data_IF_378015774719
#
_entry.id   IF_378015774719
#
_cell.length_a   1.000
_cell.length_b   1.000
_cell.length_c   1.000
_cell.angle_alpha   90.00
_cell.angle_beta   90.00
_cell.angle_gamma   90.00
#
_symmetry.space_group_name_H-M   'P 1'
#
loop_
_entity.id
_entity.type
_entity.pdbx_description
1 polymer ?
#
# COMPACT_ATOMS: atom_id res chain seq x y z
N UNK A 1 -13.32 -2.59 -7.68
CA UNK A 1 -12.92 -3.70 -9.24
C UNK A 1 -12.66 -2.53 -10.20
N UNK A 2 -11.45 -3.82 -10.59
CA UNK A 2 -10.43 -2.81 -11.55
C UNK A 2 -11.08 -1.87 -12.76
N UNK A 3 -10.97 -0.76 -12.08
CA UNK A 3 -10.83 0.16 -13.15
C UNK A 3 -9.55 0.47 -13.06
N UNK A 4 -8.71 -0.04 -14.16
CA UNK A 4 -7.93 0.45 -15.01
C UNK A 4 -7.26 1.75 -15.72
N UNK A 5 -7.76 2.70 -14.32
CA UNK A 5 -7.26 3.87 -14.54
C UNK A 5 -5.78 4.57 -14.92
N UNK A 6 -4.74 3.39 -15.46
CA UNK A 6 -4.34 3.64 -16.62
C UNK A 6 -2.79 3.95 -16.50
N UNK A 7 -2.02 3.07 -15.69
CA UNK A 7 -0.25 3.51 -15.96
C UNK A 7 0.22 3.44 -17.09
N UNK A 8 -0.48 3.32 -18.16
CA UNK A 8 -0.46 3.40 -19.39
C UNK A 8 -0.27 1.84 -19.98
N UNK A 9 -1.10 1.21 -19.80
CA UNK A 9 -1.94 -0.21 -20.22
C UNK A 9 -1.73 -1.05 -21.67
N UNK A 10 -0.54 -1.08 -21.78
CA UNK A 10 -0.51 -1.99 -23.38
C UNK A 10 1.29 -1.47 -23.82
N UNK A 11 1.54 0.00 -23.13
CA UNK A 11 2.63 0.41 -23.64
C UNK A 11 3.43 1.20 -22.63
N UNK A 12 4.90 1.47 -22.73
CA UNK A 12 5.30 2.59 -21.63
C UNK A 12 5.05 3.99 -21.98
N UNK A 13 4.87 4.57 -21.38
CA UNK A 13 4.68 6.05 -21.43
C UNK A 13 6.12 6.83 -22.60
N UNK A 14 5.51 8.00 -23.74
CA UNK A 14 6.17 8.45 -24.50
C UNK A 14 7.58 8.71 -24.23
N UNK A 15 7.34 8.97 -22.89
CA UNK A 15 8.59 9.77 -22.17
C UNK A 15 8.98 8.73 -20.57
N UNK A 16 10.25 8.86 -20.29
CA UNK A 16 10.48 8.74 -18.62
C UNK A 16 9.57 9.62 -17.81
N UNK A 17 9.10 9.01 -16.50
CA UNK A 17 8.62 9.53 -15.86
C UNK A 17 10.28 10.72 -15.19
N UNK A 18 9.59 11.64 -14.13
CA UNK A 18 10.35 12.15 -13.36
C UNK A 18 10.43 11.63 -12.10
N UNK A 19 11.53 12.06 -11.20
CA UNK A 19 11.79 11.75 -10.12
C UNK A 19 9.94 11.75 -9.30
N UNK A 20 9.64 12.88 -9.65
CA UNK A 20 8.77 13.14 -8.65
C UNK A 20 7.40 12.45 -8.87
N UNK A 21 7.61 11.93 -10.63
CA UNK A 21 6.55 11.55 -10.79
C UNK A 21 6.34 10.04 -10.30
N UNK A 22 7.61 9.27 -10.70
CA UNK A 22 8.19 8.15 -9.73
C UNK A 22 7.41 7.70 -8.26
N UNK A 23 7.97 8.89 -7.25
CA UNK A 23 6.91 8.94 -5.94
C UNK A 23 6.04 9.19 -6.30
N UNK A 24 5.21 9.66 -7.01
CA UNK A 24 3.56 9.52 -6.88
C UNK A 24 3.17 8.54 -7.35
N UNK A 25 3.41 7.36 -8.76
CA UNK A 25 3.19 6.21 -8.79
C UNK A 25 3.85 5.60 -7.77
N UNK A 26 4.82 5.27 -6.92
CA UNK A 26 4.91 4.48 -5.93
C UNK A 26 3.93 4.65 -4.65
N UNK A 27 3.42 5.87 -4.45
CA UNK A 27 2.60 6.29 -3.61
C UNK A 27 1.38 5.88 -3.54
N UNK A 28 0.95 5.45 -5.20
CA UNK A 28 -0.47 5.18 -5.92
C UNK A 28 -0.30 3.72 -5.56
N UNK A 29 1.29 2.74 -5.47
CA UNK A 29 1.27 1.41 -5.36
C UNK A 29 0.70 0.84 -4.34
N UNK A 30 1.41 1.55 -3.18
CA UNK A 30 1.24 0.95 -1.85
C UNK A 30 -0.21 1.27 -1.49
N UNK A 31 -1.25 2.53 -2.29
CA UNK A 31 -2.26 2.57 -1.86
C UNK A 31 -3.36 1.44 -2.44
N UNK A 32 -2.68 1.05 -3.51
CA UNK A 32 -3.49 0.00 -4.34
C UNK A 32 -3.19 -1.39 -3.94
N UNK A 33 -2.05 -1.39 -3.39
CA UNK A 33 -2.30 -3.01 -2.29
C UNK A 33 -3.27 -2.89 -1.38
N UNK A 34 -3.20 -1.51 -0.55
CA UNK A 34 -3.98 -1.53 0.57
C UNK A 34 -5.74 -1.50 0.54
N UNK A 35 -5.87 -1.14 -0.83
CA UNK A 35 -7.20 -1.45 -1.64
C UNK A 35 -7.95 -3.26 -2.22
N UNK A 36 -6.16 -3.51 -2.29
CA UNK A 36 -6.75 -5.26 -2.22
C UNK A 36 -6.55 -6.00 -1.24
N UNK A 37 -5.83 -5.65 -0.37
CA UNK A 37 -5.57 -6.19 1.13
C UNK A 37 -7.48 -6.33 1.58
N UNK A 38 -8.38 -4.89 1.33
CA UNK A 38 -9.47 -4.64 2.05
C UNK A 38 -10.70 -5.72 1.16
N UNK A 39 -10.27 -5.46 -0.02
CA UNK A 39 -11.24 -6.18 -1.34
C UNK A 39 -10.85 -7.89 -0.87
N UNK A 40 -10.17 -8.60 -0.63
CA UNK A 40 -10.48 -9.59 -0.39
C UNK A 40 -10.31 -10.00 0.86
N UNK A 41 -10.21 -9.79 2.07
CA UNK A 41 -10.63 -10.08 3.34
C UNK A 41 -12.16 -9.82 3.29
N UNK A 42 -12.65 -8.31 3.13
CA UNK A 42 -14.40 -8.63 2.91
C UNK A 42 -14.91 -8.85 1.87
N UNK A 43 -14.58 -9.90 0.87
CA UNK A 43 -15.12 -11.10 0.32
C UNK A 43 -14.68 -12.60 0.83
N UNK A 44 -14.01 -12.87 1.45
CA UNK A 44 -13.40 -13.70 2.32
C UNK A 44 -14.45 -13.45 3.68
N UNK A 45 -14.55 -12.76 4.11
CA UNK A 45 -15.69 -12.44 4.91
C UNK A 45 -16.92 -12.94 4.64
N UNK A 46 -17.61 -12.62 3.58
CA UNK A 46 -18.62 -12.55 2.75
C UNK A 46 -19.36 -13.67 1.96
N UNK A 47 -17.95 -14.81 2.25
CA UNK A 47 -18.41 -16.14 1.22
C UNK A 47 -18.07 -17.46 2.55
N UNK A 48 -19.07 -18.40 2.16
CA UNK A 48 -19.09 -19.78 2.91
C UNK A 48 -18.43 -20.91 2.31
N UNK A 49 -17.54 -20.56 1.04
CA UNK A 49 -17.00 -21.29 0.36
C UNK A 49 -15.24 -21.33 0.75
N UNK A 50 -15.15 -22.84 1.35
CA UNK A 50 -13.78 -22.53 2.58
C UNK A 50 -12.59 -22.12 1.36
N UNK A 51 -12.31 -23.16 0.37
CA UNK A 51 -11.33 -22.86 -0.40
C UNK A 51 -10.63 -21.23 -0.87
N UNK A 52 -12.31 -20.85 -1.18
CA UNK A 52 -12.39 -19.04 -1.69
C UNK A 52 -11.53 -18.87 -0.70
N UNK A 53 -12.31 -18.91 0.70
CA UNK A 53 -12.08 -17.95 1.88
C UNK A 53 -9.86 -18.28 2.21
N UNK A 54 -9.99 -19.22 1.98
CA UNK A 54 -8.06 -19.65 2.38
C UNK A 54 -7.43 -18.70 1.25
N UNK A 55 -7.75 -18.72 0.03
CA UNK A 55 -6.79 -18.11 -0.91
C UNK A 55 -7.15 -16.99 -0.97
N UNK A 56 -8.41 -16.39 -1.17
CA UNK A 56 -8.59 -14.14 -0.38
C UNK A 56 -7.63 -13.94 1.12
N UNK A 57 -7.89 -14.78 1.79
CA UNK A 57 -6.74 -14.38 2.96
C UNK A 57 -5.25 -14.40 2.87
N UNK A 58 -4.87 -15.75 2.13
CA UNK A 58 -3.63 -15.74 2.01
C UNK A 58 -2.90 -14.81 1.00
N UNK A 59 -3.56 -14.71 -0.23
CA UNK A 59 -3.40 -13.77 -1.20
C UNK A 59 -3.56 -12.17 -0.41
N UNK A 60 -4.28 -11.74 0.63
CA UNK A 60 -4.96 -10.46 1.35
C UNK A 60 -3.21 -10.49 2.13
N UNK A 61 -2.26 -11.60 2.53
CA UNK A 61 -1.01 -11.21 3.39
C UNK A 61 -0.47 -10.74 2.57
N UNK A 62 -0.04 -11.58 1.59
CA UNK A 62 0.80 -11.30 0.61
C UNK A 62 0.85 -10.19 -0.06
N UNK A 63 -0.30 -9.09 -0.17
CA UNK A 63 -0.17 -7.64 -0.79
C UNK A 63 0.21 -6.78 1.13
N UNK A 64 0.24 -7.32 1.97
CA UNK A 64 0.69 -6.57 2.91
C UNK A 64 2.09 -6.58 3.10
N UNK A 65 2.90 -7.28 2.03
CA UNK A 65 4.27 -7.74 2.03
C UNK A 65 4.39 -6.85 1.11
N UNK A 66 4.15 -6.89 -0.11
CA UNK A 66 3.90 -5.67 -1.50
C UNK A 66 3.60 -4.35 -0.94
N UNK A 67 2.89 -4.15 -0.36
CA UNK A 67 2.82 -2.94 0.52
C UNK A 67 3.97 -1.90 1.37
N UNK A 68 4.75 -3.24 1.73
CA UNK A 68 5.77 -2.90 2.91
C UNK A 68 7.53 -2.91 1.45
N UNK A 69 7.18 -3.51 1.04
CA UNK A 69 8.25 -3.19 -0.24
C UNK A 69 8.21 -1.91 -0.86
N UNK A 70 6.91 -1.53 -1.50
CA UNK A 70 7.27 -0.05 -2.11
C UNK A 70 7.18 0.96 -0.99
N UNK A 71 7.13 0.64 0.05
CA UNK A 71 7.48 1.51 1.04
C UNK A 71 8.22 1.86 1.36
N UNK A 72 8.82 0.54 1.33
CA UNK A 72 10.55 0.71 1.32
C UNK A 72 11.22 1.31 0.53
N UNK A 73 11.24 0.72 -0.92
CA UNK A 73 11.34 1.63 -1.63
C UNK A 73 11.27 3.35 -2.23
N UNK A 74 9.60 3.46 -1.04
CA UNK A 74 9.62 4.82 -1.62
C UNK A 74 10.99 5.84 -0.34
N UNK A 75 10.91 5.25 0.34
CA UNK A 75 11.77 5.68 1.55
C UNK A 75 12.94 5.86 0.81
N UNK A 76 13.23 5.11 0.50
CA UNK A 76 15.13 4.68 -0.74
C UNK A 76 15.12 6.25 -1.62
N UNK A 77 14.33 6.31 -2.10
CA UNK A 77 13.61 7.44 -3.11
C UNK A 77 13.42 8.97 -3.07
N UNK A 78 12.99 9.05 -1.41
CA UNK A 78 12.98 10.50 -1.00
C UNK A 78 13.21 10.36 0.35
N UNK A 79 14.43 10.37 0.61
CA UNK A 79 14.42 10.53 2.25
C UNK A 79 14.07 11.23 3.34
N UNK A 80 13.46 12.46 2.78
CA UNK A 80 13.05 13.40 3.36
C UNK A 80 11.47 13.05 3.87
N UNK A 81 11.22 12.12 2.85
CA UNK A 81 9.40 11.74 3.56
C UNK A 81 9.36 10.77 4.40
N UNK A 82 10.90 10.18 4.48
CA UNK A 82 10.89 9.65 5.69
C UNK A 82 10.73 9.85 7.12
N UNK A 83 11.37 11.42 6.86
CA UNK A 83 11.55 12.23 8.43
C UNK A 83 10.26 12.40 8.67
N UNK A 84 9.37 12.71 7.94
CA UNK A 84 7.92 13.11 7.99
C UNK A 84 7.28 11.98 8.78
N UNK A 85 7.59 10.10 8.53
CA UNK A 85 6.92 9.03 8.63
C UNK A 85 7.57 8.78 10.27
N UNK A 86 8.72 9.33 10.55
CA UNK A 86 9.19 9.19 12.45
C UNK A 86 8.39 10.72 13.37
N UNK A 87 8.47 11.42 12.42
CA UNK A 87 7.48 12.53 13.80
C UNK A 87 6.28 11.83 13.72
N UNK A 88 5.35 11.77 12.59
CA UNK A 88 4.08 11.26 12.62
C UNK A 88 4.31 9.76 13.77
N UNK A 89 5.26 9.01 13.42
CA UNK A 89 5.21 7.55 14.89
C UNK A 89 5.10 8.35 16.42
N UNK A 90 5.84 9.25 16.20
CA UNK A 90 6.57 10.03 17.50
C UNK A 90 5.38 10.74 17.97
N UNK A 91 4.48 11.39 17.26
CA UNK A 91 3.16 11.71 18.08
C UNK A 91 2.32 11.03 18.21
N UNK A 92 2.06 9.48 17.52
CA UNK A 92 1.16 8.80 18.04
C UNK A 92 1.52 7.99 19.48
N UNK A 93 3.01 7.68 20.19
CA UNK A 93 3.64 7.37 20.74
C UNK A 93 3.26 8.46 22.56
N UNK A 94 3.24 9.91 21.90
CA UNK A 94 3.01 10.21 22.86
C UNK A 94 1.42 10.38 23.36
N UNK A 95 0.49 10.46 21.82
CA UNK A 95 -0.89 9.86 22.63
C UNK A 95 -1.00 8.49 23.09
N UNK A 96 0.08 7.58 22.92
CA UNK A 96 -0.25 6.22 23.86
C UNK A 96 0.16 6.51 25.03
N UNK A 97 1.46 7.30 25.64
CA UNK A 97 1.79 7.24 27.15
C UNK A 97 0.83 8.24 27.28
N UNK A 98 0.03 9.68 27.03
CA UNK A 98 -1.12 10.13 27.48
C UNK A 98 -2.30 9.27 28.13
N UNK A 99 -2.16 8.34 27.46
CA UNK A 99 -4.16 7.51 27.57
C UNK A 99 -3.61 6.37 28.51
N UNK A 100 -2.31 6.23 28.79
CA UNK A 100 -2.02 4.78 29.92
C UNK A 100 -1.56 5.74 31.22
N UNK A 101 -1.70 6.66 31.57
CA UNK A 101 -1.78 7.74 32.94
C UNK A 101 -2.50 7.95 33.88
#
# INVERSE_FOLDING_TARGET
MPEFANPFAGNAHDRKLTDTELIRAIRFMIAAEYEAVQVYQQLAESVEHELAREVLMDIAEEEIVHAGEFLRLLKELYPEEEALYREGAEEVEEMIEALKK
#
